data_IF_164079725998
#
_entry.id   IF_164079725998
#
_cell.length_a   1.000
_cell.length_b   1.000
_cell.length_c   1.000
_cell.angle_alpha   90.00
_cell.angle_beta   90.00
_cell.angle_gamma   90.00
#
_symmetry.space_group_name_H-M   'P 1'
#
loop_
_entity.id
_entity.type
_entity.pdbx_description
1 polymer ?
#
# COMPACT_ATOMS: atom_id res chain seq x y z
N UNK A 1 10.15 16.30 29.14
CA UNK A 1 10.99 16.20 28.26
C UNK A 1 12.09 14.92 27.97
N UNK A 2 12.67 15.10 29.72
CA UNK A 2 13.44 14.26 29.99
C UNK A 2 13.30 12.93 29.57
N UNK A 3 12.50 12.59 29.92
CA UNK A 3 11.14 11.02 29.45
C UNK A 3 11.70 10.62 27.83
N UNK A 4 10.69 11.53 27.27
CA UNK A 4 10.67 11.72 25.92
C UNK A 4 11.89 11.51 25.01
N UNK A 5 13.45 11.93 25.39
CA UNK A 5 14.83 12.04 25.15
C UNK A 5 15.33 10.60 25.43
N UNK A 6 15.20 10.27 26.67
CA UNK A 6 14.98 9.19 27.21
C UNK A 6 14.65 7.50 26.17
N UNK A 7 13.13 7.90 25.70
CA UNK A 7 12.61 7.11 25.19
C UNK A 7 13.32 6.72 23.77
N UNK A 8 13.42 8.18 23.26
CA UNK A 8 13.97 8.07 21.79
C UNK A 8 15.52 7.60 21.27
N UNK A 9 16.53 8.02 22.86
CA UNK A 9 17.48 7.24 23.12
C UNK A 9 17.91 5.59 23.31
N UNK A 10 16.54 5.02 23.70
CA UNK A 10 16.35 3.62 23.89
C UNK A 10 15.66 3.01 22.92
N UNK A 11 14.88 3.99 21.92
CA UNK A 11 14.60 3.40 20.32
C UNK A 11 15.35 2.99 19.69
N UNK A 12 16.25 4.33 19.83
CA UNK A 12 18.22 4.09 18.77
C UNK A 12 18.58 3.18 19.39
N UNK A 13 19.26 2.52 20.44
CA UNK A 13 19.71 1.50 20.98
C UNK A 13 19.59 0.44 20.41
N UNK A 14 18.12 0.06 20.65
CA UNK A 14 17.03 -1.12 20.34
C UNK A 14 17.45 -1.21 18.45
N UNK A 15 17.48 -0.65 17.92
CA UNK A 15 17.27 -0.63 16.68
C UNK A 15 18.46 -0.84 16.05
N UNK A 16 19.71 -0.96 16.92
CA UNK A 16 20.17 -1.67 16.56
C UNK A 16 21.02 -3.09 16.95
N UNK A 17 20.11 -3.65 18.00
CA UNK A 17 20.12 -4.75 19.11
C UNK A 17 19.14 -5.73 18.31
N UNK A 18 19.86 -7.28 18.12
CA UNK A 18 18.60 -8.46 17.37
C UNK A 18 19.41 -9.10 17.36
N UNK A 19 18.55 -10.27 16.92
CA UNK A 19 19.40 -11.89 17.07
C UNK A 19 19.74 -12.13 15.29
N UNK A 20 20.60 -13.12 15.34
CA UNK A 20 21.62 -13.30 13.86
C UNK A 20 20.15 -13.41 12.98
N UNK A 21 19.34 -13.56 13.11
CA UNK A 21 18.39 -13.68 11.82
C UNK A 21 17.89 -12.03 11.42
N UNK A 22 17.33 -11.51 12.72
CA UNK A 22 17.29 -10.42 11.90
C UNK A 22 18.24 -9.16 11.28
N UNK A 23 19.79 -9.32 11.79
CA UNK A 23 20.48 -8.88 11.56
C UNK A 23 20.90 -9.46 9.77
N UNK A 24 20.69 -10.96 9.78
CA UNK A 24 20.70 -11.48 8.39
C UNK A 24 19.14 -10.74 7.08
N UNK A 25 18.25 -10.46 7.51
CA UNK A 25 16.93 -9.82 7.43
C UNK A 25 17.15 -8.52 6.80
N UNK A 26 17.67 -7.76 7.78
CA UNK A 26 17.98 -6.26 7.63
C UNK A 26 18.86 -5.92 6.63
N UNK A 27 20.14 -7.11 6.83
CA UNK A 27 21.29 -6.76 5.64
C UNK A 27 20.90 -7.15 4.20
N UNK A 28 19.98 -8.17 4.35
CA UNK A 28 19.19 -8.35 2.86
C UNK A 28 18.92 -7.13 2.13
N UNK A 29 17.69 -6.79 3.19
CA UNK A 29 16.98 -5.84 2.95
C UNK A 29 17.54 -4.32 2.48
N UNK A 30 18.29 -4.35 3.13
CA UNK A 30 19.59 -3.54 2.72
C UNK A 30 20.26 -3.38 1.96
N UNK A 31 20.86 -4.23 0.99
CA UNK A 31 21.39 -4.88 0.21
C UNK A 31 20.64 -4.07 -0.96
N UNK A 32 19.49 -4.80 -0.69
CA UNK A 32 18.15 -4.61 -2.22
C UNK A 32 18.09 -3.25 -2.25
N UNK A 33 18.10 -2.29 -0.99
CA UNK A 33 17.77 -1.10 -1.20
C UNK A 33 18.91 -0.33 -1.73
N UNK A 34 19.89 -0.77 -1.57
CA UNK A 34 21.72 0.02 -2.25
C UNK A 34 21.58 -0.44 -3.56
N UNK A 35 20.87 -1.28 -4.04
CA UNK A 35 20.81 -2.30 -5.26
C UNK A 35 19.32 -1.15 -5.94
N UNK A 36 18.54 -0.73 -5.73
CA UNK A 36 17.26 -0.32 -6.36
C UNK A 36 17.59 1.78 -5.93
N UNK A 37 18.45 1.56 -5.20
CA UNK A 37 19.36 3.48 -4.94
C UNK A 37 20.40 3.70 -6.01
N UNK A 38 21.46 2.68 -6.64
CA UNK A 38 22.57 2.51 -7.31
C UNK A 38 21.32 2.86 -8.88
N UNK A 39 20.30 1.71 -9.12
CA UNK A 39 19.52 1.72 -10.43
C UNK A 39 19.42 3.44 -10.16
N UNK A 40 18.25 3.55 -8.98
CA UNK A 40 17.85 5.39 -9.50
C UNK A 40 18.70 6.80 -9.74
N UNK A 41 19.69 6.42 -8.96
CA UNK A 41 20.96 7.43 -9.57
C UNK A 41 21.50 7.07 -10.27
N UNK A 42 21.36 6.25 -11.35
CA UNK A 42 21.80 6.11 -12.93
C UNK A 42 20.16 6.84 -13.71
N UNK A 43 19.14 6.50 -12.94
CA UNK A 43 18.23 6.89 -13.49
C UNK A 43 18.15 8.51 -13.57
N UNK A 44 18.67 9.23 -12.92
CA UNK A 44 18.66 10.43 -12.13
C UNK A 44 19.77 11.24 -12.84
N UNK A 45 21.08 11.01 -13.46
CA UNK A 45 21.82 11.03 -14.15
C UNK A 45 21.48 11.15 -15.71
N UNK A 46 21.08 10.01 -16.25
CA UNK A 46 20.99 9.57 -17.62
C UNK A 46 19.45 10.02 -18.03
N UNK A 47 18.72 10.55 -16.55
CA UNK A 47 17.16 10.80 -17.33
C UNK A 47 16.16 9.31 -17.33
N UNK A 48 14.87 9.68 -17.65
CA UNK A 48 13.78 8.86 -17.71
C UNK A 48 14.45 7.95 -18.89
N UNK A 49 15.20 7.99 -19.44
CA UNK A 49 15.18 7.41 -20.68
C UNK A 49 15.72 5.67 -20.57
N UNK A 50 16.39 5.59 -19.51
CA UNK A 50 16.64 4.72 -19.08
C UNK A 50 15.30 3.29 -18.42
N UNK A 51 14.51 4.09 -18.88
CA UNK A 51 13.14 3.24 -18.00
C UNK A 51 12.57 2.38 -19.58
N UNK A 52 11.26 1.78 -19.34
CA UNK A 52 10.68 1.20 -20.30
C UNK A 52 9.52 2.28 -20.87
N UNK A 53 9.51 3.75 -20.33
CA UNK A 53 8.42 4.64 -20.72
C UNK A 53 8.74 5.16 -21.89
N UNK A 54 7.77 6.00 -22.60
CA UNK A 54 7.88 6.47 -24.14
C UNK A 54 6.78 7.62 -24.19
N UNK A 55 6.90 8.70 -24.60
CA UNK A 55 6.33 10.12 -24.88
C UNK A 55 4.75 9.28 -25.18
N UNK A 56 4.29 8.64 -25.42
CA UNK A 56 3.22 7.71 -25.83
C UNK A 56 2.37 7.15 -23.95
N UNK A 57 3.30 5.98 -23.88
CA UNK A 57 2.91 5.29 -22.34
C UNK A 57 4.21 6.06 -21.22
N UNK A 58 3.53 7.19 -20.78
CA UNK A 58 4.20 8.02 -19.95
C UNK A 58 4.64 7.37 -18.47
N UNK A 59 3.37 6.72 -17.59
CA UNK A 59 3.45 6.12 -16.57
C UNK A 59 3.75 4.54 -16.54
N UNK A 60 5.06 4.07 -16.25
CA UNK A 60 5.39 2.75 -16.31
C UNK A 60 5.20 2.34 -14.93
N UNK A 61 6.18 0.92 -14.52
CA UNK A 61 6.08 0.37 -12.89
C UNK A 61 5.55 1.63 -12.06
N UNK A 62 6.52 2.61 -11.84
CA UNK A 62 6.37 3.48 -10.90
C UNK A 62 5.17 3.49 -10.06
N UNK A 63 4.19 4.47 -11.33
CA UNK A 63 2.94 5.14 -11.13
C UNK A 63 2.19 3.58 -10.88
N UNK A 64 2.21 2.71 -11.56
CA UNK A 64 1.70 1.19 -11.37
C UNK A 64 1.80 0.65 -9.64
N UNK A 65 3.09 0.33 -9.42
CA UNK A 65 3.26 -0.03 -8.02
C UNK A 65 3.08 1.07 -6.95
N UNK A 66 2.83 2.31 -7.10
CA UNK A 66 2.37 3.52 -6.65
C UNK A 66 0.80 3.12 -6.15
N UNK A 67 -0.07 3.23 -6.82
CA UNK A 67 -1.31 2.69 -7.32
C UNK A 67 -1.90 1.99 -7.09
N UNK A 68 -1.34 0.44 -6.63
CA UNK A 68 -1.27 -0.82 -5.50
C UNK A 68 -1.34 -0.16 -4.26
N UNK A 69 -0.27 0.58 -4.10
CA UNK A 69 0.52 0.46 -2.82
C UNK A 69 -0.32 1.68 -1.78
N UNK A 70 -1.05 3.01 -2.52
CA UNK A 70 -2.10 3.11 -1.62
C UNK A 70 -3.14 2.14 -1.57
N UNK A 71 -3.81 1.08 -2.15
CA UNK A 71 -4.32 0.48 -1.94
C UNK A 71 -3.88 -0.28 -0.66
N UNK A 72 -3.16 -0.96 -0.35
CA UNK A 72 -1.82 -1.42 0.57
C UNK A 72 -2.28 -0.53 1.93
N UNK A 73 -2.41 0.45 1.68
CA UNK A 73 -2.18 1.74 2.69
C UNK A 73 -3.60 2.05 3.79
N UNK A 74 -4.60 1.07 2.85
CA UNK A 74 -5.58 1.35 3.85
C UNK A 74 -5.74 0.54 4.72
N UNK A 75 -5.15 -0.47 4.99
CA UNK A 75 -4.99 -1.65 5.77
C UNK A 75 -4.99 -1.24 7.20
N UNK A 76 -4.65 -0.71 7.36
CA UNK A 76 -4.96 -0.10 9.06
C UNK A 76 -6.37 -0.05 9.46
N UNK A 77 -6.90 0.59 8.39
CA UNK A 77 -8.34 0.86 8.10
C UNK A 77 -9.35 0.26 8.64
N UNK A 78 -8.84 -1.19 7.74
CA UNK A 78 -9.73 -2.71 8.18
C UNK A 78 -9.40 -2.99 9.26
N UNK A 79 -8.48 -2.58 9.94
CA UNK A 79 -8.58 -3.06 11.54
C UNK A 79 -9.35 -1.67 12.92
N UNK A 80 -9.07 -0.69 12.26
CA UNK A 80 -9.54 0.24 13.23
C UNK A 80 -10.97 0.87 13.22
N UNK A 81 -11.65 0.13 11.82
CA UNK A 81 -12.99 0.45 11.82
C UNK A 81 -13.74 -0.76 12.50
N UNK A 82 -13.20 -1.90 12.82
CA UNK A 82 -13.57 -3.09 14.06
C UNK A 82 -13.29 -2.60 15.61
N UNK A 83 -11.79 -2.24 15.63
CA UNK A 83 -11.77 -1.54 17.22
C UNK A 83 -12.62 -0.50 17.35
N UNK A 84 -12.70 0.91 17.00
CA UNK A 84 -12.89 1.93 17.40
C UNK A 84 -14.28 1.72 16.86
N UNK A 85 -15.44 1.28 15.94
CA UNK A 85 -16.55 1.72 15.59
C UNK A 85 -17.13 0.55 16.06
N UNK A 86 -17.10 -0.71 16.18
CA UNK A 86 -17.66 -2.05 16.02
C UNK A 86 -17.66 -2.30 17.90
N UNK A 87 -16.19 -1.96 18.15
CA UNK A 87 -15.38 -2.14 19.94
C UNK A 87 -15.46 -3.15 19.87
N UNK A 88 -14.65 -4.03 18.66
CA UNK A 88 -14.23 -5.11 18.58
C UNK A 88 -12.83 -4.86 19.75
N UNK A 89 -12.53 -5.31 20.95
CA UNK A 89 -11.44 -5.46 21.79
C UNK A 89 -10.23 -5.95 21.11
N UNK A 90 -10.61 -7.07 20.62
CA UNK A 90 -9.39 -7.95 19.80
C UNK A 90 -8.95 -7.61 18.96
N UNK A 91 -9.17 -6.74 18.02
CA UNK A 91 -8.87 -5.91 17.64
C UNK A 91 -7.71 -4.48 17.43
N UNK A 92 -8.22 -4.04 19.22
CA UNK A 92 -7.62 -2.80 19.16
C UNK A 92 -5.97 -3.16 19.77
N UNK A 93 -5.66 -4.71 19.75
CA UNK A 93 -4.59 -5.20 20.47
C UNK A 93 -3.51 -5.27 19.09
N UNK A 94 -4.25 -5.29 17.56
CA UNK A 94 -3.72 -5.57 16.73
C UNK A 94 -3.49 -4.16 15.46
N UNK A 95 -4.38 -3.21 15.97
CA UNK A 95 -4.38 -2.00 15.20
C UNK A 95 -2.88 -0.79 14.88
N UNK A 96 -2.41 -0.87 15.99
CA UNK A 96 -1.04 -0.19 16.18
C UNK A 96 -0.15 -1.03 15.10
N UNK A 97 0.03 -2.34 14.64
CA UNK A 97 0.94 -2.61 13.79
C UNK A 97 0.55 -2.68 12.02
N UNK A 98 -1.18 -2.30 12.34
CA UNK A 98 -2.05 -1.51 10.85
C UNK A 98 -1.72 -0.01 10.69
N UNK A 99 -1.40 0.53 11.78
CA UNK A 99 -0.91 1.94 11.33
C UNK A 99 0.69 2.04 11.26
N UNK A 100 1.43 1.41 11.53
CA UNK A 100 2.87 0.93 11.27
C UNK A 100 3.01 0.38 9.92
N UNK A 101 1.94 -0.50 9.61
CA UNK A 101 2.33 -0.74 7.70
C UNK A 101 1.70 0.56 7.15
N UNK A 102 0.52 1.36 7.09
CA UNK A 102 0.08 2.61 6.44
C UNK A 102 1.33 3.31 6.60
N UNK A 103 2.23 3.32 7.81
CA UNK A 103 3.43 4.61 7.23
C UNK A 103 4.41 4.08 6.73
N UNK A 104 4.92 3.08 6.83
CA UNK A 104 5.66 1.74 5.89
C UNK A 104 5.22 2.04 4.45
N UNK A 105 3.74 1.83 3.82
CA UNK A 105 3.57 2.10 2.76
C UNK A 105 3.43 3.22 2.00
N UNK A 106 2.86 4.41 2.85
CA UNK A 106 2.64 5.98 2.30
C UNK A 106 4.70 6.41 1.81
N UNK A 107 4.97 6.01 3.07
CA UNK A 107 6.43 6.60 2.19
C UNK A 107 7.06 5.64 0.82
N UNK A 108 6.56 3.91 0.89
CA UNK A 108 6.98 3.39 -0.60
C UNK A 108 6.04 4.41 -1.35
N UNK A 109 4.40 5.09 -1.28
CA UNK A 109 4.02 5.78 -2.29
C UNK A 109 4.33 7.23 -2.81
N UNK A 110 5.23 7.71 -1.55
CA UNK A 110 5.75 9.22 -1.74
C UNK A 110 7.05 8.66 -2.81
N UNK A 111 7.73 7.71 -2.45
CA UNK A 111 9.38 7.53 -3.25
C UNK A 111 8.83 7.18 -4.59
N UNK A 112 7.45 5.77 -5.07
CA UNK A 112 7.66 5.81 -6.12
C UNK A 112 6.81 7.46 -6.75
N UNK A 113 6.27 8.27 -6.68
CA UNK A 113 5.86 9.47 -7.06
C UNK A 113 7.41 10.32 -7.59
N UNK A 114 8.27 10.36 -6.49
CA UNK A 114 9.44 10.92 -6.81
C UNK A 114 10.48 10.37 -7.55
N UNK A 115 10.58 8.99 -7.77
CA UNK A 115 11.72 8.41 -8.50
C UNK A 115 10.78 8.63 -10.14
N UNK A 116 9.56 8.90 -10.62
CA UNK A 116 8.77 8.85 -11.33
C UNK A 116 9.33 10.45 -12.02
N UNK A 117 9.78 10.98 -11.39
CA UNK A 117 9.69 12.72 -11.87
C UNK A 117 10.65 12.90 -12.19
N UNK A 118 11.07 13.38 -13.74
CA UNK A 118 12.22 13.64 -14.40
C UNK A 118 13.20 14.78 -14.04
N UNK A 119 12.68 15.79 -12.86
CA UNK A 119 13.33 16.85 -12.31
C UNK A 119 13.53 16.77 -10.67
N UNK A 120 13.69 15.64 -9.91
CA UNK A 120 13.11 15.79 -8.89
C UNK A 120 13.75 16.63 -7.52
N UNK A 121 15.01 17.31 -8.39
CA UNK A 121 15.82 18.05 -7.65
C UNK A 121 14.94 19.67 -7.41
N UNK A 122 13.77 19.89 -8.69
CA UNK A 122 13.18 20.87 -8.53
C UNK A 122 11.54 20.51 -7.63
N UNK A 123 11.57 19.48 -6.64
CA UNK A 123 10.56 19.11 -5.59
C UNK A 123 10.24 20.40 -5.08
N UNK A 124 11.19 21.30 -4.52
CA UNK A 124 10.74 22.67 -3.60
C UNK A 124 9.79 23.77 -4.47
N UNK A 125 9.75 23.65 -6.03
CA UNK A 125 8.96 24.12 -6.31
C UNK A 125 7.20 23.99 -6.70
N UNK A 126 6.99 22.84 -5.48
CA UNK A 126 5.24 22.49 -5.12
C UNK A 126 5.36 23.13 -3.57
N UNK A 127 6.04 23.46 -3.06
CA UNK A 127 6.00 23.84 -1.72
C UNK A 127 6.21 25.24 -1.24
N UNK A 128 5.13 25.52 -0.95
CA UNK A 128 4.59 27.33 -0.17
C UNK A 128 5.90 27.60 1.03
N UNK A 129 6.46 28.40 1.49
CA UNK A 129 6.31 29.57 0.14
C UNK A 129 7.18 29.47 -0.80
N UNK A 130 7.95 28.71 -0.98
CA UNK A 130 9.51 28.98 -1.88
C UNK A 130 8.77 28.43 -3.29
N UNK A 131 7.54 27.90 -3.04
CA UNK A 131 7.30 27.44 -4.85
C UNK A 131 5.83 27.70 -4.94
N UNK A 132 5.02 27.26 -5.74
CA UNK A 132 3.51 27.52 -6.61
C UNK A 132 2.84 26.00 -6.05
N UNK A 133 2.27 26.04 -5.20
CA UNK A 133 1.50 24.85 -4.78
C UNK A 133 0.30 25.23 -5.72
N UNK A 134 0.04 24.23 -6.61
CA UNK A 134 -1.09 24.31 -8.04
C UNK A 134 -2.70 23.61 -7.20
N UNK A 135 -3.00 24.02 -6.14
CA UNK A 135 -4.35 23.46 -5.48
C UNK A 135 -5.37 24.72 -5.05
N UNK A 136 -6.41 24.47 -5.91
CA UNK A 136 -7.25 23.01 -6.35
C UNK A 136 -6.76 22.71 -7.63
N UNK A 137 -6.31 23.34 -8.53
CA UNK A 137 -5.93 23.11 -10.25
C UNK A 137 -5.63 21.77 -10.47
N UNK A 138 -4.52 21.22 -9.91
CA UNK A 138 -4.19 20.05 -10.16
C UNK A 138 -4.42 18.80 -9.18
N UNK A 139 -5.03 17.42 -10.02
CA UNK A 139 -5.50 16.23 -9.23
C UNK A 139 -3.74 15.87 -8.83
N UNK A 140 -2.80 15.99 -8.89
CA UNK A 140 -1.39 15.75 -8.32
C UNK A 140 -1.28 16.38 -7.15
N UNK A 141 -1.79 17.67 -6.94
CA UNK A 141 -1.51 18.47 -5.65
C UNK A 141 -2.58 17.95 -4.78
N UNK A 142 -3.48 17.66 -4.89
CA UNK A 142 -4.70 16.57 -4.08
C UNK A 142 -3.72 15.31 -3.48
N UNK A 143 -3.08 14.88 -4.74
CA UNK A 143 -2.70 13.51 -3.74
C UNK A 143 -1.44 13.82 -2.90
N UNK A 144 -0.79 14.75 -3.29
CA UNK A 144 0.23 15.21 -2.41
C UNK A 144 -0.10 15.56 -0.69
N UNK A 145 -1.39 16.40 -0.53
CA UNK A 145 -2.14 16.27 0.23
C UNK A 145 -3.11 15.36 1.24
N UNK A 146 -3.63 14.48 0.64
CA UNK A 146 -3.83 13.82 1.16
C UNK A 146 -2.48 12.07 1.43
N UNK A 147 -1.98 11.70 0.70
CA UNK A 147 -0.81 11.15 1.37
C UNK A 147 -0.33 11.55 2.24
N UNK A 148 0.39 12.82 2.34
CA UNK A 148 1.12 13.52 3.63
C UNK A 148 0.46 14.02 4.90
N UNK A 149 -1.42 14.16 4.53
CA UNK A 149 -1.97 14.18 5.67
C UNK A 149 -1.83 12.88 6.57
N UNK A 150 -1.87 11.81 5.55
CA UNK A 150 -2.34 10.61 5.63
C UNK A 150 -1.23 9.84 6.83
N UNK A 151 -0.05 10.41 6.58
CA UNK A 151 1.18 9.95 6.63
C UNK A 151 1.57 10.30 7.80
N UNK A 152 1.26 11.93 8.38
CA UNK A 152 1.28 12.62 9.83
C UNK A 152 0.37 12.32 10.29
N UNK A 153 -1.15 11.26 9.71
CA UNK A 153 -2.02 11.21 10.88
C UNK A 153 -1.23 10.10 11.63
N UNK A 154 -1.42 9.06 10.64
CA UNK A 154 -1.00 7.46 11.42
C UNK A 154 0.51 7.84 12.18
N UNK A 155 1.83 8.62 12.14
CA UNK A 155 2.73 9.03 12.81
C UNK A 155 2.10 9.34 13.79
N UNK A 156 1.30 10.18 14.04
CA UNK A 156 0.83 10.65 15.41
C UNK A 156 0.04 9.59 16.58
N UNK A 157 -0.94 9.07 15.69
CA UNK A 157 -1.30 7.82 16.50
C UNK A 157 -0.44 7.35 16.74
N UNK A 158 0.39 6.05 16.14
CA UNK A 158 1.04 5.38 15.95
C UNK A 158 2.24 5.49 17.33
N UNK A 159 3.23 7.22 16.98
CA UNK A 159 3.96 7.66 18.44
C UNK A 159 3.32 8.04 19.27
N UNK A 160 2.02 8.08 19.16
CA UNK A 160 1.43 8.65 20.52
C UNK A 160 1.17 7.34 21.66
N UNK A 161 -0.03 6.09 20.63
CA UNK A 161 0.45 5.14 21.31
C UNK A 161 1.51 4.11 21.79
N UNK A 162 2.40 4.46 21.37
CA UNK A 162 3.99 3.99 21.80
C UNK A 162 3.84 4.47 22.76
N UNK A 163 4.46 5.78 22.84
CA UNK A 163 4.91 6.43 23.82
C UNK A 163 4.13 6.23 25.21
N UNK A 164 2.52 6.26 25.42
CA UNK A 164 1.36 6.16 26.31
C UNK A 164 1.96 4.66 27.16
N UNK A 165 2.06 3.54 25.73
CA UNK A 165 2.10 2.33 26.47
C UNK A 165 3.78 1.90 27.11
N UNK A 166 4.68 2.98 26.38
CA UNK A 166 6.40 2.70 27.04
C UNK A 166 5.96 3.52 28.30
N UNK A 167 5.28 4.65 28.58
CA UNK A 167 5.14 5.26 30.06
C UNK A 167 4.24 4.08 31.07
N UNK A 168 3.68 3.40 30.40
CA UNK A 168 2.53 2.74 31.36
C UNK A 168 1.45 3.26 31.42
N UNK A 169 1.29 4.19 30.64
CA UNK A 169 -0.33 5.62 31.01
C UNK A 169 -1.52 4.97 30.22
N UNK A 170 -2.48 5.37 30.56
CA UNK A 170 -3.91 5.06 30.01
C UNK A 170 -3.56 6.27 28.35
N UNK A 171 -3.65 5.71 27.56
CA UNK A 171 -3.17 6.97 26.45
C UNK A 171 -4.98 7.88 27.03
N UNK A 172 -4.91 9.10 26.71
CA UNK A 172 -5.66 9.84 26.86
C UNK A 172 -6.71 10.28 25.89
N UNK A 173 -8.01 9.71 25.48
CA UNK A 173 -8.64 9.52 24.60
C UNK A 173 -9.02 10.95 23.63
N UNK A 174 -8.96 12.25 23.98
CA UNK A 174 -9.05 13.39 23.46
C UNK A 174 -8.17 13.40 22.35
N UNK A 175 -6.55 13.02 22.65
CA UNK A 175 -5.39 13.19 21.80
C UNK A 175 -5.29 11.87 20.80
N UNK A 176 -6.02 11.02 20.80
CA UNK A 176 -5.74 9.91 19.61
C UNK A 176 -7.07 9.97 18.81
N UNK A 177 -8.78 9.87 19.76
CA UNK A 177 -9.70 9.48 19.11
C UNK A 177 -10.22 10.28 17.92
N UNK A 178 -9.99 11.80 17.98
CA UNK A 178 -10.46 12.93 17.08
C UNK A 178 -9.36 12.48 15.61
N UNK A 179 -8.10 12.12 16.04
CA UNK A 179 -7.11 11.26 14.64
C UNK A 179 -7.46 10.31 14.34
N UNK A 180 -7.83 9.54 15.29
CA UNK A 180 -8.43 7.74 14.64
C UNK A 180 -9.56 8.14 13.68
N UNK A 181 -11.11 9.09 13.84
CA UNK A 181 -11.94 9.45 12.98
C UNK A 181 -11.42 10.13 12.24
N UNK A 182 -10.48 10.82 12.16
CA UNK A 182 -9.95 11.37 10.75
C UNK A 182 -9.46 10.58 9.63
N UNK A 183 -8.51 9.46 10.44
CA UNK A 183 -8.08 8.96 9.69
C UNK A 183 -8.67 7.83 8.78
N UNK A 184 -9.74 7.26 9.34
CA UNK A 184 -11.02 6.70 8.75
C UNK A 184 -11.61 7.78 7.13
N UNK A 185 -11.39 8.73 7.06
CA UNK A 185 -12.14 9.30 6.31
C UNK A 185 -11.24 9.49 5.50
N UNK A 186 -9.92 10.43 5.74
CA UNK A 186 -8.25 10.15 4.95
C UNK A 186 -8.12 8.85 4.16
N UNK A 187 -8.35 7.70 4.59
CA UNK A 187 -8.25 6.29 4.10
C UNK A 187 -8.87 6.44 2.97
N UNK A 188 -9.96 6.61 3.07
CA UNK A 188 -11.14 6.52 2.19
C UNK A 188 -10.81 7.93 0.80
N UNK A 189 -10.14 8.75 1.56
CA UNK A 189 -9.61 9.97 0.63
C UNK A 189 -8.51 10.03 -0.19
N UNK A 190 -7.23 9.01 0.22
CA UNK A 190 -6.34 8.49 -0.63
C UNK A 190 -6.65 7.47 -1.58
N UNK A 191 -7.78 6.53 -1.40
CA UNK A 191 -8.00 6.08 -2.88
C UNK A 191 -8.68 6.49 -3.88
N UNK A 192 -9.34 7.71 -3.30
CA UNK A 192 -10.74 8.91 -4.04
C UNK A 192 -9.83 9.50 -5.00
N UNK A 193 -8.84 10.14 -4.30
CA UNK A 193 -7.93 11.14 -4.98
C UNK A 193 -6.98 10.36 -5.61
N UNK A 194 -6.53 9.35 -5.86
CA UNK A 194 -5.08 8.69 -6.17
C UNK A 194 -6.38 8.38 -7.87
N UNK A 195 -7.66 7.38 -7.64
CA UNK A 195 -8.71 7.13 -8.60
C UNK A 195 -8.69 8.43 -9.63
N UNK A 196 -9.06 9.62 -8.83
CA UNK A 196 -9.30 10.74 -9.47
C UNK A 196 -8.09 11.18 -10.23
N UNK A 197 -6.72 11.32 -10.40
CA UNK A 197 -6.17 11.40 -11.17
C UNK A 197 -6.11 10.70 -12.51
N UNK A 198 -6.84 9.53 -12.43
CA UNK A 198 -6.99 8.60 -13.80
C UNK A 198 -7.80 9.48 -14.64
N UNK A 199 -9.43 8.97 -13.51
CA UNK A 199 -10.87 9.52 -13.99
C UNK A 199 -10.55 11.23 -14.41
N UNK A 200 -9.84 12.04 -13.73
CA UNK A 200 -9.79 13.30 -14.65
C UNK A 200 -9.37 13.66 -15.87
N UNK A 201 -8.49 12.70 -16.54
CA UNK A 201 -8.37 12.64 -17.81
C UNK A 201 -9.49 12.49 -18.66
N UNK A 202 -9.87 12.53 -18.84
CA UNK A 202 -10.79 12.74 -19.84
C UNK A 202 -10.57 12.54 -21.15
N UNK A 203 -9.53 12.53 -21.67
CA UNK A 203 -8.85 12.20 -22.98
C UNK A 203 -8.31 11.15 -23.13
N UNK A 204 -8.54 9.90 -21.80
CA UNK A 204 -8.09 8.39 -21.58
C UNK A 204 -9.20 7.87 -21.12
N UNK A 205 -10.27 7.53 -22.06
CA UNK A 205 -11.43 6.72 -22.13
C UNK A 205 -11.64 5.70 -21.24
N UNK A 206 -10.62 4.29 -21.05
CA UNK A 206 -10.55 3.70 -19.93
C UNK A 206 -10.52 3.57 -18.79
N UNK A 207 -9.86 4.93 -18.57
CA UNK A 207 -9.73 5.37 -17.11
C UNK A 207 -10.76 6.47 -16.63
N UNK A 208 -11.61 6.99 -17.62
CA UNK A 208 -12.38 7.66 -17.72
C UNK A 208 -14.21 7.53 -17.58
N UNK A 209 -14.32 6.34 -16.45
CA UNK A 209 -15.67 5.63 -15.81
C UNK A 209 -15.52 5.59 -14.36
N UNK A 210 -16.77 6.37 -14.27
CA UNK A 210 -17.20 6.87 -12.64
C UNK A 210 -16.94 5.11 -11.40
N UNK A 211 -17.32 4.41 -12.01
CA UNK A 211 -16.40 2.99 -11.30
C UNK A 211 -15.31 2.92 -10.77
N UNK A 212 -14.49 3.79 -11.32
CA UNK A 212 -12.92 3.47 -11.23
C UNK A 212 -12.47 3.78 -9.37
N UNK A 213 -13.27 4.67 -9.14
CA UNK A 213 -13.28 5.25 -7.64
C UNK A 213 -13.96 4.11 -6.10
N UNK A 214 -14.89 3.51 -7.11
CA UNK A 214 -15.05 2.26 -5.84
C UNK A 214 -14.51 1.07 -6.51
N UNK A 215 -14.18 0.85 -7.51
CA UNK A 215 -13.01 -0.26 -7.70
C UNK A 215 -11.85 -0.15 -7.02
N UNK A 216 -10.99 1.05 -6.74
CA UNK A 216 -10.31 1.46 -6.20
C UNK A 216 -10.47 0.62 -4.40
N UNK A 217 -11.27 1.21 -4.00
CA UNK A 217 -11.57 1.02 -2.32
C UNK A 217 -11.93 -0.99 -2.12
N UNK A 218 -12.60 -1.12 -3.17
CA UNK A 218 -13.27 -2.52 -2.92
C UNK A 218 -11.76 -3.77 -3.23
N UNK A 219 -10.67 -3.15 -4.24
CA UNK A 219 -9.40 -3.77 -4.32
C UNK A 219 -8.70 -3.97 -3.04
N UNK A 220 -8.67 -2.06 -2.40
CA UNK A 220 -7.63 -2.19 -1.48
C UNK A 220 -8.58 -2.90 -0.09
N UNK A 221 -9.56 -2.98 -0.42
CA UNK A 221 -10.08 -3.37 1.31
C UNK A 221 -9.52 -5.09 0.88
N UNK A 222 -8.91 -5.77 -0.22
CA UNK A 222 -8.82 -6.83 -0.36
C UNK A 222 -7.07 -7.04 0.05
N UNK A 223 -6.58 -6.45 -0.59
CA UNK A 223 -4.92 -6.52 -0.72
C UNK A 223 -4.46 -5.80 0.52
N UNK A 224 -4.76 -4.71 0.93
CA UNK A 224 -4.27 -4.52 2.59
C UNK A 224 -4.34 -5.08 3.74
N UNK A 225 -5.72 -5.62 3.80
CA UNK A 225 -5.98 -6.96 4.79
C UNK A 225 -5.06 -8.22 4.31
N UNK A 226 -4.87 -8.64 3.15
CA UNK A 226 -4.16 -9.85 2.74
C UNK A 226 -2.67 -9.96 3.31
N UNK A 227 -2.35 -8.89 2.96
CA UNK A 227 -0.40 -8.29 3.57
C UNK A 227 -0.75 -8.28 5.32
N UNK A 228 -1.54 -7.74 5.91
CA UNK A 228 -1.66 -7.58 7.40
C UNK A 228 -1.84 -9.16 7.42
N UNK A 229 -2.61 -9.57 7.26
CA UNK A 229 -3.02 -11.42 7.43
C UNK A 229 -1.57 -11.90 7.91
N UNK A 230 -0.46 -11.96 6.16
CA UNK A 230 0.55 -12.58 6.67
C UNK A 230 1.64 -12.12 7.48
N UNK A 231 1.56 -10.39 7.83
CA UNK A 231 2.44 -9.90 8.37
C UNK A 231 1.98 -10.75 10.10
N UNK A 232 0.58 -10.67 10.10
CA UNK A 232 0.35 -11.07 11.67
C UNK A 232 0.69 -12.48 12.08
N UNK A 233 0.96 -13.22 11.39
CA UNK A 233 1.69 -14.74 11.11
C UNK A 233 2.82 -14.68 11.36
N UNK A 234 3.41 -13.71 10.53
CA UNK A 234 5.51 -13.64 10.56
C UNK A 234 5.57 -13.16 11.84
N UNK A 235 4.29 -12.37 12.56
CA UNK A 235 5.08 -11.18 13.92
C UNK A 235 4.74 -12.28 14.91
N UNK A 236 3.68 -13.49 14.56
CA UNK A 236 3.54 -14.97 15.89
C UNK A 236 4.46 -15.90 15.97
N UNK A 237 5.14 -15.72 14.64
CA UNK A 237 6.26 -17.27 14.41
C UNK A 237 7.70 -16.16 14.97
N UNK A 238 8.05 -15.12 14.58
CA UNK A 238 9.49 -14.21 14.52
C UNK A 238 9.37 -13.65 16.14
N UNK A 239 8.57 -13.31 16.53
CA UNK A 239 8.45 -12.45 17.88
C UNK A 239 7.75 -13.29 18.97
N UNK A 240 8.13 -12.71 19.96
CA UNK A 240 7.53 -12.69 21.22
C UNK A 240 6.14 -12.29 21.72
N UNK A 241 5.39 -11.43 20.74
CA UNK A 241 3.79 -10.92 20.63
C UNK A 241 3.42 -12.12 20.07
N UNK A 242 1.95 -12.42 20.28
CA UNK A 242 0.95 -13.25 20.80
C UNK A 242 -0.54 -12.59 19.89
N UNK A 243 -0.55 -12.85 18.35
CA UNK A 243 -1.99 -12.20 18.05
C UNK A 243 -2.51 -13.77 17.51
N UNK A 244 -3.87 -13.07 18.55
CA UNK A 244 -5.23 -14.54 18.65
C UNK A 244 -5.58 -14.67 17.07
N UNK A 245 -6.38 -15.79 17.05
CA UNK A 245 -6.44 -16.05 15.43
C UNK A 245 -8.20 -14.99 15.06
N UNK A 246 -8.61 -13.99 16.19
CA UNK A 246 -10.26 -13.45 15.87
C UNK A 246 -9.85 -12.59 14.87
N UNK A 247 -8.48 -11.45 15.53
CA UNK A 247 -8.04 -10.66 14.16
C UNK A 247 -8.22 -11.06 12.71
N UNK A 248 -6.94 -12.07 12.42
CA UNK A 248 -6.71 -12.69 11.15
C UNK A 248 -8.36 -13.18 10.35
N UNK A 249 -9.22 -14.10 11.41
CA UNK A 249 -10.57 -14.07 11.21
C UNK A 249 -11.49 -13.30 10.93
N UNK A 250 -11.48 -11.76 11.67
CA UNK A 250 -11.86 -10.81 11.40
C UNK A 250 -11.78 -10.25 10.10
N UNK A 251 -10.36 -10.20 9.56
CA UNK A 251 -9.80 -9.69 8.28
C UNK A 251 -10.12 -10.68 7.09
N UNK A 252 -9.89 -11.83 7.35
CA UNK A 252 -10.54 -12.71 6.50
C UNK A 252 -11.92 -12.97 5.56
N UNK A 253 -12.99 -12.46 7.01
CA UNK A 253 -14.38 -11.83 7.02
C UNK A 253 -14.64 -11.09 5.85
N UNK A 254 -13.71 -9.65 6.57
CA UNK A 254 -13.69 -8.43 5.41
C UNK A 254 -13.18 -8.88 4.42
N UNK A 255 -12.42 -9.28 4.46
CA UNK A 255 -11.33 -9.83 2.46
C UNK A 255 -12.41 -10.10 1.88
N UNK A 256 -13.35 -11.41 1.95
CA UNK A 256 -14.31 -12.18 1.62
C UNK A 256 -15.59 -11.33 0.51
N UNK A 257 -15.47 -10.38 1.48
CA UNK A 257 -17.20 -9.45 1.17
C UNK A 257 -16.41 -8.31 0.17
N UNK A 258 -15.36 -7.89 0.51
CA UNK A 258 -14.55 -7.18 -0.63
C UNK A 258 -14.11 -7.71 -1.60
N UNK A 259 -14.21 -8.90 -1.61
CA UNK A 259 -13.28 -9.37 -3.15
C UNK A 259 -14.67 -9.96 -3.69
N UNK A 260 -16.07 -10.23 -3.15
CA UNK A 260 -16.79 -10.59 -4.17
C UNK A 260 -17.62 -9.11 -4.82
N UNK A 261 -17.60 -7.71 -3.80
CA UNK A 261 -18.02 -6.56 -4.23
C UNK A 261 -16.93 -6.47 -5.53
N UNK A 262 -15.31 -6.33 -5.44
CA UNK A 262 -14.52 -6.38 -6.64
C UNK A 262 -14.46 -6.83 -7.58
N UNK A 263 -14.85 -8.28 -7.68
CA UNK A 263 -15.66 -8.94 -8.84
C UNK A 263 -16.82 -8.65 -9.60
N UNK A 264 -17.60 -7.92 -8.68
CA UNK A 264 -19.09 -7.71 -9.25
C UNK A 264 -18.74 -6.39 -9.88
N UNK A 265 -18.12 -5.63 -9.25
CA UNK A 265 -17.70 -4.37 -9.98
C UNK A 265 -16.56 -4.62 -11.55
N UNK A 266 -15.94 -5.68 -11.04
CA UNK A 266 -15.16 -5.86 -12.73
C UNK A 266 -15.92 -6.54 -13.14
N UNK A 267 -17.20 -7.18 -13.27
CA UNK A 267 -17.94 -8.06 -14.24
C UNK A 267 -19.04 -6.69 -14.80
N UNK A 268 -19.08 -5.63 -13.85
CA UNK A 268 -20.09 -4.80 -14.37
C UNK A 268 -18.59 -3.85 -15.35
N UNK A 269 -17.90 -3.41 -15.08
CA UNK A 269 -16.68 -2.62 -16.10
C UNK A 269 -16.81 -3.24 -17.59
N UNK A 270 -16.39 -4.88 -17.30
CA UNK A 270 -16.37 -5.62 -18.09
C UNK A 270 -17.32 -5.64 -19.45
N UNK A 271 -18.89 -5.34 -18.69
CA UNK A 271 -20.00 -5.24 -19.15
C UNK A 271 -19.96 -4.01 -20.16
N UNK A 272 -19.71 -3.10 -19.23
CA UNK A 272 -19.67 -1.62 -20.06
C UNK A 272 -18.93 -1.83 -21.02
N UNK A 273 -17.58 -1.70 -21.05
CA UNK A 273 -16.47 -2.08 -22.37
C UNK A 273 -16.77 -3.24 -23.48
N UNK A 274 -17.36 -4.06 -22.71
CA UNK A 274 -17.67 -5.24 -24.44
C UNK A 274 -19.02 -5.67 -24.87
N UNK A 275 -19.92 -4.80 -23.74
CA UNK A 275 -21.43 -4.83 -24.42
C UNK A 275 -21.60 -4.12 -25.72
N UNK A 276 -21.10 -2.85 -26.39
CA UNK A 276 -21.19 -2.36 -27.44
C UNK A 276 -19.62 -1.84 -28.13
N UNK A 277 -19.56 -2.36 -29.37
CA UNK A 277 -18.64 -2.18 -30.15
C UNK A 277 -18.22 -0.55 -29.93
N UNK A 278 -17.54 0.10 -29.60
CA UNK A 278 -17.38 1.31 -29.58
C UNK A 278 -15.60 1.95 -29.53
N UNK A 279 -15.10 2.57 -30.12
CA UNK A 279 -13.70 3.07 -30.05
C UNK A 279 -13.01 3.29 -28.70
N UNK A 280 -13.39 3.45 -27.67
CA UNK A 280 -13.67 3.33 -26.33
C UNK A 280 -13.29 1.97 -25.88
N UNK A 281 -13.64 0.92 -26.35
CA UNK A 281 -13.33 -0.46 -25.85
C UNK A 281 -11.56 -0.66 -26.61
N UNK A 282 -11.04 -0.10 -27.25
CA UNK A 282 -10.18 -0.71 -27.68
C UNK A 282 -8.91 -0.81 -26.94
N UNK A 283 -8.66 -0.70 -25.74
CA UNK A 283 -8.05 0.10 -24.56
C UNK A 283 -8.00 -1.87 -23.88
N UNK A 284 -9.49 -2.42 -23.66
CA UNK A 284 -9.91 -2.86 -22.64
C UNK A 284 -9.77 -4.32 -24.02
N UNK A 285 -10.02 -4.05 -25.35
CA UNK A 285 -9.68 -5.14 -26.32
C UNK A 285 -8.23 -5.70 -25.91
N UNK A 286 -7.05 -4.79 -26.37
CA UNK A 286 -5.99 -4.81 -26.16
C UNK A 286 -5.32 -5.74 -25.28
N UNK A 287 -5.96 -5.33 -23.88
CA UNK A 287 -5.48 -5.68 -22.73
C UNK A 287 -6.07 -7.25 -22.16
N UNK A 288 -7.43 -7.42 -22.75
CA UNK A 288 -7.93 -8.93 -22.60
C UNK A 288 -7.70 -9.89 -23.74
N UNK A 289 -7.84 -9.43 -24.85
CA UNK A 289 -7.96 -10.13 -26.07
C UNK A 289 -6.25 -9.45 -27.51
N UNK A 290 -5.64 -8.49 -27.03
CA UNK A 290 -4.58 -8.09 -27.98
C UNK A 290 -5.62 -7.41 -29.41
N UNK A 291 -4.75 -6.71 -29.71
CA UNK A 291 -5.34 -5.37 -30.73
C UNK A 291 -4.02 -5.12 -31.85
N UNK A 292 -4.27 -5.96 -32.89
CA UNK A 292 -3.69 -5.38 -34.24
C UNK A 292 -2.00 -5.99 -34.04
N UNK A 293 -2.35 -7.42 -33.56
CA UNK A 293 -1.34 -8.25 -33.24
C UNK A 293 -0.12 -7.96 -31.91
N UNK A 294 -0.59 -7.14 -31.19
CA UNK A 294 0.22 -6.72 -29.79
C UNK A 294 -1.03 -7.52 -28.98
N UNK A 295 -0.07 -7.87 -27.99
CA UNK A 295 -0.47 -8.86 -26.61
C UNK A 295 -0.18 -8.85 -25.21
N UNK A 296 1.02 -8.06 -25.12
CA UNK A 296 1.81 -8.24 -24.31
C UNK A 296 1.20 -8.33 -22.69
N UNK A 297 0.38 -7.68 -22.83
CA UNK A 297 -0.44 -7.54 -21.29
C UNK A 297 -1.47 -8.49 -21.38
N UNK A 298 -2.13 -9.61 -22.18
CA UNK A 298 -3.32 -10.51 -22.93
C UNK A 298 -2.49 -11.68 -21.25
N UNK A 299 -1.32 -12.26 -21.41
CA UNK A 299 -1.12 -13.17 -20.29
C UNK A 299 -1.33 -12.54 -18.62
N UNK A 300 -0.78 -11.47 -18.82
CA UNK A 300 -1.15 -10.33 -17.25
C UNK A 300 -2.48 -10.85 -17.29
N UNK A 301 -3.06 -10.00 -17.42
CA UNK A 301 -4.52 -9.64 -16.87
C UNK A 301 -4.83 -10.98 -16.69
N UNK A 302 -4.80 -12.02 -17.64
CA UNK A 302 -5.84 -13.66 -17.25
C UNK A 302 -5.43 -14.49 -15.99
N UNK A 303 -3.94 -14.08 -15.74
CA UNK A 303 -3.27 -14.34 -14.44
C UNK A 303 -3.50 -13.83 -13.94
N UNK A 304 -4.16 -12.51 -13.27
CA UNK A 304 -4.31 -11.71 -12.32
C UNK A 304 -5.92 -12.23 -12.07
N UNK A 305 -6.73 -12.42 -13.36
CA UNK A 305 -8.07 -13.11 -13.14
C UNK A 305 -8.44 -14.11 -12.52
N UNK A 306 -7.61 -15.04 -13.26
CA UNK A 306 -7.16 -16.31 -12.76
C UNK A 306 -6.88 -16.58 -10.90
N UNK A 307 -5.75 -15.86 -10.88
CA UNK A 307 -5.44 -15.32 -9.35
C UNK A 307 -6.43 -14.72 -8.23
N UNK A 308 -7.61 -13.63 -8.73
CA UNK A 308 -8.46 -13.61 -8.26
C UNK A 308 -9.69 -14.05 -7.82
N UNK A 309 -9.87 -15.23 -9.12
CA UNK A 309 -10.87 -16.20 -9.09
C UNK A 309 -10.80 -17.17 -7.80
N UNK A 310 -9.24 -17.67 -7.92
CA UNK A 310 -8.83 -18.82 -7.17
C UNK A 310 -9.08 -18.52 -5.60
N UNK A 311 -8.67 -16.71 -5.43
CA UNK A 311 -8.62 -16.44 -4.05
C UNK A 311 -9.85 -15.94 -3.75
N UNK A 312 -10.94 -15.43 -4.70
CA UNK A 312 -12.57 -15.90 -3.72
C UNK A 312 -12.68 -16.84 -3.80
N UNK A 313 -12.63 -18.00 -4.62
CA UNK A 313 -13.26 -19.61 -4.23
C UNK A 313 -12.80 -19.79 -2.99
N UNK A 314 -11.25 -19.58 -2.87
CA UNK A 314 -10.78 -20.18 -1.60
C UNK A 314 -11.41 -19.14 -0.16
N UNK A 315 -11.49 -17.80 -0.53
CA UNK A 315 -11.92 -17.13 0.75
C UNK A 315 -13.49 -17.37 0.69
N UNK A 316 -14.10 -17.99 0.23
CA UNK A 316 -15.93 -18.31 0.02
C UNK A 316 -15.90 -19.73 0.57
N UNK A 317 -14.77 -20.74 0.36
CA UNK A 317 -14.98 -21.85 0.72
C UNK A 317 -14.51 -21.77 2.10
N UNK A 318 -14.98 -23.25 2.72
CA UNK A 318 -14.19 -23.60 4.00
C UNK A 318 -12.86 -23.68 4.21
N UNK A 319 -11.95 -23.68 3.22
CA UNK A 319 -10.66 -24.42 3.23
C UNK A 319 -9.77 -22.48 3.52
N UNK A 320 -10.28 -21.90 3.53
CA UNK A 320 -9.80 -20.31 4.36
C UNK A 320 -10.37 -20.43 5.56
N UNK A 321 -10.93 -21.30 6.42
CA UNK A 321 -10.62 -21.56 8.24
C UNK A 321 -9.38 -21.99 8.59
N UNK A 322 -9.05 -22.95 7.09
CA UNK A 322 -7.58 -23.35 7.70
C UNK A 322 -5.97 -22.18 7.41
N UNK A 323 -5.15 -22.27 8.46
CA UNK A 323 -4.14 -20.79 7.95
C UNK A 323 -3.56 -21.20 6.46
N UNK A 324 -3.13 -22.16 6.22
CA UNK A 324 -2.61 -22.63 4.82
C UNK A 324 -3.32 -22.09 3.96
N UNK A 325 -4.50 -22.77 3.66
CA UNK A 325 -5.79 -22.05 2.54
C UNK A 325 -6.09 -20.89 2.93
N UNK A 326 -6.22 -19.81 4.08
CA UNK A 326 -5.84 -18.40 4.15
C UNK A 326 -4.55 -17.85 3.35
N UNK A 327 -3.48 -18.62 3.51
CA UNK A 327 -2.08 -17.97 3.36
C UNK A 327 -2.33 -17.88 1.32
N UNK A 328 -2.58 -19.30 1.00
CA UNK A 328 -2.58 -19.35 -0.48
C UNK A 328 -3.94 -18.04 -0.72
N UNK A 329 -5.05 -18.50 -0.28
CA UNK A 329 -5.98 -17.14 -0.66
C UNK A 329 -5.26 -15.56 -0.51
N UNK A 330 -4.78 -15.17 0.79
CA UNK A 330 -4.06 -13.87 0.20
C UNK A 330 -2.66 -13.81 -0.19
N UNK A 331 -1.81 -14.34 -0.89
CA UNK A 331 -0.90 -14.62 -1.96
C UNK A 331 -1.98 -14.38 -3.05
N UNK A 332 -2.77 -14.96 -3.71
CA UNK A 332 -3.75 -15.25 -5.02
C UNK A 332 -3.99 -13.78 -4.93
N UNK A 333 -4.89 -13.08 -4.29
CA UNK A 333 -5.40 -11.51 -4.04
C UNK A 333 -4.75 -10.89 -3.96
N UNK A 334 -3.65 -10.79 -3.23
CA UNK A 334 -2.35 -9.48 -3.40
C UNK A 334 -1.31 -9.80 -4.86
N UNK A 335 -1.11 -10.92 -4.97
CA UNK A 335 -0.60 -10.74 -6.67
C UNK A 335 -1.54 -10.52 -7.82
N UNK A 336 -2.97 -11.31 -7.41
CA UNK A 336 -4.11 -10.54 -8.56
C UNK A 336 -4.42 -9.39 -8.68
N UNK A 337 -4.74 -8.52 -7.30
CA UNK A 337 -5.02 -7.13 -7.22
C UNK A 337 -3.77 -6.29 -7.89
N UNK A 338 -2.39 -6.65 -7.27
CA UNK A 338 -0.99 -6.27 -8.00
C UNK A 338 -0.93 -6.21 -8.99
N UNK A 339 -1.50 -7.24 -10.01
CA UNK A 339 -1.11 -7.46 -11.69
C UNK A 339 -2.80 -6.32 -12.35
N UNK A 340 -3.55 -6.64 -11.91
CA UNK A 340 -4.85 -6.19 -12.05
C UNK A 340 -4.75 -4.49 -12.11
N UNK A 341 -4.67 -4.38 -11.02
CA UNK A 341 -4.66 -2.55 -10.26
C UNK A 341 -3.51 -1.87 -10.78
N UNK A 342 -2.50 -2.23 -10.92
CA UNK A 342 -1.29 -2.17 -11.36
C UNK A 342 -1.20 -1.94 -12.71
N UNK A 343 -0.04 -2.82 -12.93
CA UNK A 343 -0.16 -2.86 -14.52
C UNK A 343 -1.32 -3.14 -15.73
N UNK A 344 -2.09 -3.75 -14.92
CA UNK A 344 -3.64 -4.07 -15.49
C UNK A 344 -4.30 -2.98 -16.29
N UNK A 345 -4.56 -1.66 -14.84
CA UNK A 345 -4.50 -0.37 -14.82
C UNK A 345 -4.12 0.44 -15.80
N UNK A 346 -3.01 0.58 -15.48
CA UNK A 346 -2.13 1.92 -15.94
C UNK A 346 -1.67 1.59 -17.34
N UNK A 347 -0.99 0.77 -17.84
CA UNK A 347 -0.95 0.86 -19.43
C UNK A 347 -1.83 0.49 -19.96
N UNK A 348 -3.14 -0.24 -20.29
CA UNK A 348 -4.27 0.22 -21.36
C UNK A 348 -4.68 1.55 -21.15
N UNK A 349 -4.95 2.67 -20.16
CA UNK A 349 -5.05 4.26 -20.05
C UNK A 349 -4.26 4.49 -21.26
N UNK A 350 -3.18 4.23 -21.43
CA UNK A 350 -2.27 4.80 -22.63
C UNK A 350 -2.90 3.88 -23.89
N UNK A 351 -2.83 2.95 -24.31
CA UNK A 351 -2.55 2.19 -25.18
C UNK A 351 -4.29 1.41 -25.80
N UNK A 352 -4.40 1.89 -26.90
CA UNK A 352 -4.53 2.64 -28.16
C UNK A 352 -4.21 4.07 -27.77
N UNK A 353 -3.11 4.81 -27.90
CA UNK A 353 -3.17 6.19 -28.12
C UNK A 353 -4.46 6.96 -28.76
N UNK A 354 -4.44 8.43 -28.60
CA UNK A 354 -5.50 9.18 -29.04
C UNK A 354 -5.74 8.68 -30.51
N UNK A 355 -4.68 8.57 -30.65
CA UNK A 355 -4.43 8.69 -32.76
C UNK A 355 -4.28 7.25 -32.82
N UNK A 356 -4.98 6.12 -32.14
CA UNK A 356 -5.18 4.66 -32.24
C UNK A 356 -3.54 4.12 -32.93
N UNK A 357 -2.33 4.83 -32.56
CA UNK A 357 -1.39 4.07 -32.19
C UNK A 357 -1.12 2.91 -30.84
N UNK A 358 -0.73 1.82 -31.15
CA UNK A 358 -0.45 0.45 -30.63
C UNK A 358 1.00 0.88 -30.03
N UNK A 359 1.43 0.91 -28.68
CA UNK A 359 2.80 0.98 -28.30
C UNK A 359 3.24 0.06 -27.04
N UNK A 360 3.52 -0.95 -27.06
CA UNK A 360 3.53 -1.71 -25.89
C UNK A 360 4.76 -1.17 -24.96
N UNK A 361 4.31 -1.17 -23.51
CA UNK A 361 5.17 -0.49 -23.14
C UNK A 361 5.98 -2.41 -21.93
N UNK A 362 7.43 -2.56 -21.52
CA UNK A 362 7.74 -3.15 -20.69
C UNK A 362 8.58 -2.13 -19.89
N UNK A 363 8.59 -2.83 -18.59
CA UNK A 363 9.60 -2.30 -17.31
C UNK A 363 11.21 -2.51 -18.11
N UNK A 364 11.80 -1.74 -17.65
CA UNK A 364 13.60 -2.29 -17.93
C UNK A 364 13.92 -2.52 -16.85
N UNK A 365 14.89 -3.71 -16.78
CA UNK A 365 15.88 -3.80 -15.79
C UNK A 365 16.11 -2.91 -14.50
N UNK A 366 16.59 -1.55 -15.27
CA UNK A 366 16.85 -0.13 -14.23
C UNK A 366 15.47 -0.24 -13.66
N UNK A 367 14.38 -0.12 -14.42
CA UNK A 367 13.15 0.38 -13.67
C UNK A 367 12.45 -1.03 -12.65
N UNK A 368 12.74 -2.00 -13.11
CA UNK A 368 12.89 -3.13 -11.51
C UNK A 368 13.40 -3.00 -10.91
N UNK A 369 15.05 -2.67 -11.11
CA UNK A 369 15.57 -2.65 -9.86
C UNK A 369 15.11 -1.52 -8.88
N UNK A 370 14.84 -0.17 -9.23
CA UNK A 370 14.00 0.62 -8.20
C UNK A 370 13.03 0.20 -7.89
N UNK A 371 12.31 -0.36 -8.51
CA UNK A 371 10.76 -0.72 -7.76
C UNK A 371 11.27 -1.84 -6.98
N UNK A 372 12.37 -2.97 -7.32
CA UNK A 372 12.40 -3.84 -5.99
C UNK A 372 13.11 -3.00 -4.83
N UNK A 373 14.18 -2.12 -5.02
CA UNK A 373 14.78 -1.04 -3.75
C UNK A 373 13.43 -0.74 -2.95
N UNK A 374 12.60 0.14 -3.27
CA UNK A 374 11.27 0.59 -2.90
C UNK A 374 10.49 -0.44 -2.03
N UNK A 375 10.27 -1.55 -2.45
CA UNK A 375 9.87 -2.53 -2.11
C UNK A 375 10.38 -2.94 -0.92
N UNK A 376 12.24 -3.31 -0.80
CA UNK A 376 12.82 -3.39 0.43
C UNK A 376 12.53 -2.62 1.27
N UNK A 377 13.06 -1.31 0.88
CA UNK A 377 12.63 -0.15 1.85
C UNK A 377 11.72 -0.09 2.76
N UNK A 378 10.43 -0.41 1.98
CA UNK A 378 9.05 -0.80 2.68
C UNK A 378 9.46 -1.30 4.12
N UNK A 379 9.58 -3.19 3.38
CA UNK A 379 9.97 -4.26 4.36
C UNK A 379 11.25 -3.88 5.30
N UNK A 380 11.96 -3.27 4.99
CA UNK A 380 13.13 -2.81 5.87
C UNK A 380 12.75 -1.71 6.94
N UNK A 381 11.87 -0.84 6.91
CA UNK A 381 11.41 0.49 7.24
C UNK A 381 10.00 -0.24 8.21
N UNK A 382 9.03 -0.93 8.24
CA UNK A 382 8.37 -1.87 8.58
C UNK A 382 8.98 -2.97 9.46
N UNK A 383 9.50 -3.78 9.41
CA UNK A 383 10.54 -4.94 9.93
C UNK A 383 11.42 -3.91 11.28
N UNK A 384 12.07 -2.60 11.19
CA UNK A 384 12.28 -1.89 11.87
C UNK A 384 11.55 -1.27 12.83
N UNK A 385 10.40 -0.53 12.58
CA UNK A 385 9.60 -0.66 13.50
C UNK A 385 8.54 -1.29 13.87
N UNK A 386 8.70 -2.68 13.27
CA UNK A 386 7.98 -3.92 14.32
C UNK A 386 9.02 -4.03 15.64
N UNK A 387 10.04 -3.75 15.31
CA UNK A 387 11.47 -4.03 15.95
C UNK A 387 11.67 -3.57 17.05
N UNK A 388 11.23 -2.36 17.38
CA UNK A 388 11.28 -0.95 18.28
C UNK A 388 9.26 -1.67 18.85
N UNK A 389 8.53 -1.60 18.30
CA UNK A 389 6.90 -1.67 18.44
C UNK A 389 6.75 -2.70 20.12
N UNK A 390 7.15 -4.04 19.39
CA UNK A 390 6.99 -5.25 19.61
C UNK A 390 7.20 -5.59 21.01
N UNK A 391 8.31 -4.88 21.48
CA UNK A 391 9.20 -4.94 22.99
C UNK A 391 8.45 -3.84 23.88
N UNK A 392 7.53 -2.75 23.13
CA UNK A 392 7.02 -1.47 24.12
C UNK A 392 5.41 -2.00 24.01
N UNK A 393 4.81 -3.16 23.31
CA UNK A 393 3.36 -3.58 23.09
C UNK A 393 3.86 -4.80 24.22
N UNK A 394 4.89 -5.82 24.20
CA UNK A 394 4.43 -6.83 25.08
C UNK A 394 5.59 -6.73 26.36
N UNK A 395 5.87 -5.14 26.91
CA UNK A 395 6.05 -4.39 28.14
C UNK A 395 7.15 -4.97 28.22
N UNK A 396 8.56 -5.38 27.53
CA UNK A 396 9.84 -5.83 28.13
C UNK A 396 10.57 -4.19 27.82
N UNK A 397 10.07 -3.36 26.89
CA UNK A 397 10.57 -2.09 26.98
C UNK A 397 9.60 -0.90 27.75
N UNK A 398 10.07 -0.38 29.16
CA UNK A 398 9.16 0.13 30.01
C UNK A 398 10.00 1.75 30.06
N UNK A 399 9.20 2.77 30.46
CA UNK A 399 10.04 3.89 31.37
C UNK A 399 10.59 3.61 32.47
N UNK A 400 9.73 2.69 33.56
CA UNK A 400 10.67 2.27 34.80
C UNK A 400 10.30 1.04 34.98
N UNK A 401 11.15 0.12 34.64
CA UNK A 401 11.08 -0.82 34.97
C UNK A 401 10.77 -1.83 36.06
N UNK A 402 11.32 -0.71 37.31
CA UNK A 402 11.24 -1.31 38.43
C UNK A 402 9.69 -1.61 38.82
N UNK A 403 8.32 -0.83 38.26
CA UNK A 403 7.15 -1.17 38.39
C UNK A 403 6.68 -2.65 37.90
N UNK A 404 6.62 -3.84 38.02
CA UNK A 404 6.14 -4.93 37.73
C UNK A 404 4.67 -4.46 38.30
N UNK A 405 3.89 -5.56 37.55
CA UNK A 405 2.44 -5.58 37.31
C UNK A 405 2.27 -6.52 38.74
N UNK A 406 3.05 -6.87 39.39
CA UNK A 406 2.89 -8.00 40.44
C UNK A 406 3.33 -6.86 41.84
N UNK A 407 3.30 -5.62 41.38
CA UNK A 407 3.47 -4.69 43.07
C UNK A 407 2.66 -3.82 43.08
N UNK A 408 1.48 -3.97 42.11
CA UNK A 408 0.31 -3.59 42.40
C UNK A 408 -0.63 -4.80 42.85
#
# INVERSE_FOLDING_TARGET
>A
MRDYVTFLWRVWRLSWQGSVKYYAWMSVLTVLVLIGLHAWARQFVDGLQVTGMTNQVSWGAYIANFTFLVGVAAAAVMLVIPAYIYKKEHMHEVVLFGELMAIAVIVMCLLFVTVDLGRPDRFLHMIPPFGVFNFPGSILSWDVIVLNGYLLINLHIASYLLYSRYRQQQPTKKFYIPFVFLSIVWAVSIHTVTAFLYVGLAGRSYWHHPLVPSRFLASAFVAGPALMVLAFQIIRRTTRYWIGDQPIFTLRMLMTVAMIINMFLLGCELFTEFYYPTQHAAAAHYLYFGLHGHSGLVPWIWTAITLDVIGLVLLASPASRQIAGLNLACVACFVGIWIEKGMGLIIPGFVPTPLGQVVEYLPTLNETLVCLGIWAFGALMYSWMLHVAVPIMNGSLRARPELSPSTL
#
